data_IF_587622683811
#
_entry.id   IF_587622683811
#
_cell.length_a   1.000
_cell.length_b   1.000
_cell.length_c   1.000
_cell.angle_alpha   90.00
_cell.angle_beta   90.00
_cell.angle_gamma   90.00
#
_symmetry.space_group_name_H-M   'P 1'
#
loop_
_entity.id
_entity.type
_entity.pdbx_description
1 polymer ?
#
# COMPACT_ATOMS: atom_id res chain seq x y z
N UNK A 1 -43.36 8.52 26.73
CA UNK A 1 -41.61 7.83 26.56
C UNK A 1 -40.73 8.64 25.95
N UNK A 2 -39.54 9.73 26.00
CA UNK A 2 -38.42 10.21 24.97
C UNK A 2 -38.06 9.24 24.24
N UNK A 3 -38.35 9.39 23.04
CA UNK A 3 -37.42 8.69 21.67
C UNK A 3 -36.42 9.21 22.09
N UNK A 4 -35.22 7.59 22.15
CA UNK A 4 -34.02 7.50 21.90
C UNK A 4 -33.23 8.15 20.50
N UNK A 5 -32.38 8.68 20.72
CA UNK A 5 -31.63 9.08 19.52
C UNK A 5 -31.35 7.98 18.81
N UNK A 6 -31.67 7.73 17.56
CA UNK A 6 -30.75 6.96 16.34
C UNK A 6 -29.46 7.52 15.87
N UNK A 7 -28.57 6.54 16.99
CA UNK A 7 -27.41 6.72 16.31
C UNK A 7 -27.22 6.28 15.09
N UNK A 8 -27.18 7.00 14.31
CA UNK A 8 -26.85 6.86 12.82
C UNK A 8 -25.27 5.81 13.02
N UNK A 9 -25.75 4.23 13.11
CA UNK A 9 -24.43 3.81 12.44
C UNK A 9 -23.76 4.10 11.40
N UNK A 10 -22.97 5.46 11.04
CA UNK A 10 -22.24 5.50 10.35
C UNK A 10 -21.04 3.98 9.73
N UNK A 11 -21.90 3.24 8.64
CA UNK A 11 -21.32 1.93 8.07
C UNK A 11 -19.72 2.16 7.27
N UNK A 12 -19.05 2.15 8.49
CA UNK A 12 -17.71 2.69 7.90
C UNK A 12 -17.10 2.00 7.22
N UNK A 13 -16.93 2.31 5.42
CA UNK A 13 -16.59 2.29 4.28
C UNK A 13 -15.11 2.27 4.04
N UNK A 14 -14.30 1.51 3.73
CA UNK A 14 -13.02 1.11 3.03
C UNK A 14 -13.62 2.59 1.42
N UNK A 15 -12.67 3.43 1.29
CA UNK A 15 -12.85 4.64 0.08
C UNK A 15 -11.85 4.68 -0.27
N UNK A 16 -11.90 5.05 -1.76
CA UNK A 16 -11.10 6.33 -2.61
C UNK A 16 -11.16 7.81 -1.28
N UNK A 17 -9.99 8.19 -0.87
CA UNK A 17 -9.99 9.48 -0.66
C UNK A 17 -10.07 10.64 -1.22
N UNK A 18 -9.24 10.56 -2.59
CA UNK A 18 -8.66 11.57 -3.08
C UNK A 18 -8.73 11.40 -4.93
N UNK A 19 -8.88 12.23 -5.58
CA UNK A 19 -8.72 11.59 -7.09
C UNK A 19 -9.59 11.58 -7.94
N UNK A 20 -9.48 11.04 -9.41
CA UNK A 20 -10.51 10.70 -10.31
C UNK A 20 -11.24 9.64 -9.64
N UNK A 21 -11.24 8.91 -8.69
CA UNK A 21 -12.53 7.74 -8.05
C UNK A 21 -12.62 8.24 -6.71
N UNK A 22 -12.82 9.49 -6.30
CA UNK A 22 -12.70 10.21 -5.14
C UNK A 22 -14.56 10.19 -4.52
N UNK A 23 -14.84 9.04 -3.49
CA UNK A 23 -16.01 9.00 -2.87
C UNK A 23 -15.89 7.20 -3.23
N UNK A 24 -14.96 6.51 -4.06
CA UNK A 24 -16.01 5.51 -4.40
C UNK A 24 -15.32 4.51 -3.40
N UNK A 25 -16.64 3.67 -3.13
CA UNK A 25 -16.36 2.20 -1.84
C UNK A 25 -15.88 0.86 -2.24
N UNK A 26 -15.09 0.51 -1.94
CA UNK A 26 -13.77 -0.28 -2.30
C UNK A 26 -14.95 -1.82 -1.62
N UNK A 27 -15.26 -2.66 -2.05
CA UNK A 27 -15.61 -3.95 -1.82
C UNK A 27 -14.45 -4.43 -0.40
N UNK A 28 -14.89 -4.53 0.78
CA UNK A 28 -14.00 -5.07 1.75
C UNK A 28 -14.47 -6.92 2.07
N UNK A 29 -13.71 -7.60 2.70
CA UNK A 29 -14.29 -8.86 3.46
C UNK A 29 -15.52 -8.41 4.77
N UNK A 30 -16.42 -9.53 4.18
CA UNK A 30 -17.43 -9.62 5.66
C UNK A 30 -17.15 -9.27 6.91
N UNK A 31 -15.85 -9.89 7.59
CA UNK A 31 -15.26 -9.52 8.53
C UNK A 31 -14.05 -8.41 8.96
N UNK A 32 -14.02 -7.88 7.78
CA UNK A 32 -13.51 -6.44 7.84
C UNK A 32 -13.64 -5.79 8.80
N UNK A 33 -13.21 -5.26 10.27
CA UNK A 33 -13.56 -4.25 10.84
C UNK A 33 -12.69 -2.79 10.44
N UNK A 34 -13.46 -1.96 9.94
CA UNK A 34 -12.98 -1.15 9.33
C UNK A 34 -12.53 -0.03 10.15
N UNK A 35 -11.44 0.02 10.58
CA UNK A 35 -10.82 1.27 11.44
C UNK A 35 -11.03 2.59 11.07
N UNK A 36 -11.40 3.70 11.39
CA UNK A 36 -11.13 5.22 11.19
C UNK A 36 -10.09 5.58 11.28
N UNK A 37 -9.13 5.37 12.08
CA UNK A 37 -7.59 5.44 12.08
C UNK A 37 -7.02 4.95 10.14
N UNK A 38 -7.05 3.72 9.85
CA UNK A 38 -7.12 3.59 8.23
C UNK A 38 -7.18 4.40 7.23
N UNK A 39 -8.28 5.50 7.26
CA UNK A 39 -8.34 6.63 6.50
C UNK A 39 -7.28 7.32 6.94
N UNK A 40 -7.30 8.03 7.71
CA UNK A 40 -6.43 8.55 8.53
C UNK A 40 -5.34 8.49 7.99
N UNK A 41 -4.59 7.42 7.92
CA UNK A 41 -3.07 6.91 8.17
C UNK A 41 -2.94 7.29 6.52
N UNK A 42 -3.83 6.51 5.66
CA UNK A 42 -3.87 6.46 4.13
C UNK A 42 -3.47 8.34 4.24
N UNK A 43 -4.80 9.12 4.64
CA UNK A 43 -4.65 10.36 3.85
C UNK A 43 -3.12 10.99 3.95
N UNK A 44 -2.86 10.86 5.12
CA UNK A 44 -1.48 11.31 6.25
C UNK A 44 -0.34 10.71 5.06
N UNK A 45 -0.66 9.68 4.60
CA UNK A 45 0.75 8.78 4.12
C UNK A 45 0.59 9.61 2.57
N UNK A 46 -0.37 9.88 1.47
CA UNK A 46 -0.26 10.57 0.68
C UNK A 46 -0.25 11.80 0.66
N UNK A 47 -0.47 12.56 1.44
CA UNK A 47 -0.16 13.74 1.62
C UNK A 47 0.98 14.04 2.15
N UNK A 48 2.06 13.31 2.82
CA UNK A 48 3.80 13.00 2.34
C UNK A 48 3.63 13.05 0.66
N UNK A 49 3.51 11.73 0.08
CA UNK A 49 4.27 11.29 -1.08
C UNK A 49 3.66 12.99 -2.15
N UNK A 50 2.20 13.60 -1.70
CA UNK A 50 2.24 14.72 -2.70
C UNK A 50 1.93 14.56 -4.22
N UNK A 51 2.12 15.15 -5.30
CA UNK A 51 2.35 15.19 -6.39
C UNK A 51 3.75 13.82 -7.05
N UNK A 52 4.08 13.83 -6.57
CA UNK A 52 5.23 12.60 -6.51
C UNK A 52 4.47 11.35 -7.22
N UNK A 53 3.34 11.26 -6.41
CA UNK A 53 2.97 10.14 -7.31
C UNK A 53 2.34 10.10 -8.88
N UNK A 54 2.19 11.52 -8.91
CA UNK A 54 1.49 11.97 -10.46
C UNK A 54 2.43 11.31 -11.51
N UNK A 55 1.72 10.17 -12.46
CA UNK A 55 3.09 9.61 -13.47
C UNK A 55 3.36 8.59 -12.75
N UNK A 56 3.74 8.34 -12.17
CA UNK A 56 4.72 7.36 -10.55
C UNK A 56 4.36 5.54 -11.28
N UNK A 57 5.06 4.98 -11.42
CA UNK A 57 4.93 3.28 -11.56
C UNK A 57 4.93 2.71 -9.54
N UNK A 58 3.49 1.74 -9.59
CA UNK A 58 3.58 1.51 -8.01
C UNK A 58 3.53 0.24 -7.50
N UNK A 59 4.13 -0.03 -6.85
CA UNK A 59 3.96 -1.53 -6.06
C UNK A 59 3.25 -1.83 -5.06
N UNK A 60 2.28 -2.19 -5.08
CA UNK A 60 1.56 -2.88 -3.81
C UNK A 60 2.00 -4.06 -3.54
N UNK A 61 2.82 -4.29 -2.40
CA UNK A 61 3.18 -6.13 -2.22
C UNK A 61 2.25 -6.63 -1.38
N UNK A 62 1.52 -6.18 -0.36
CA UNK A 62 0.19 -7.00 0.19
C UNK A 62 -1.12 -6.28 -0.19
N UNK A 63 -1.44 -6.31 -0.96
CA UNK A 63 -2.57 -5.67 -1.54
C UNK A 63 -4.02 -6.24 -0.93
N UNK A 64 -4.55 -6.65 -0.73
CA UNK A 64 -5.39 -7.03 -0.12
C UNK A 64 -6.33 -6.75 -0.53
N UNK A 65 -7.45 -5.63 0.07
CA UNK A 65 -8.37 -5.43 -0.84
C UNK A 65 -8.08 -4.41 -1.97
N UNK A 66 -6.60 -3.78 -2.06
CA UNK A 66 -6.36 -2.62 -3.10
C UNK A 66 -6.35 -1.60 -3.21
N UNK A 67 -6.24 -1.04 -1.52
CA UNK A 67 -6.75 -0.05 -0.96
C UNK A 67 -5.72 1.13 -1.57
N UNK A 68 -4.01 0.93 -0.69
CA UNK A 68 -2.98 2.41 -1.27
C UNK A 68 -3.10 1.86 -2.92
N UNK A 69 -3.07 0.89 -3.28
CA UNK A 69 -2.59 0.93 -5.29
C UNK A 69 -3.85 1.58 -5.76
N UNK A 70 -4.62 1.18 -5.28
CA UNK A 70 -6.26 2.10 -5.91
C UNK A 70 -6.81 3.84 -5.30
N UNK A 71 -6.09 3.49 -4.18
CA UNK A 71 -5.42 5.68 -4.34
C UNK A 71 -4.75 6.24 -4.48
N UNK A 72 -3.72 5.25 -5.11
CA UNK A 72 -2.32 5.91 -5.78
C UNK A 72 -2.54 6.33 -7.19
N UNK A 73 -3.74 5.28 -7.97
CA UNK A 73 -3.94 5.39 -9.25
C UNK A 73 -4.84 6.39 -9.20
N UNK A 74 -5.68 6.48 -8.62
CA UNK A 74 -6.70 7.84 -8.10
C UNK A 74 -6.36 8.94 -8.36
N UNK A 75 -5.17 9.24 -7.34
CA UNK A 75 -4.01 10.04 -7.26
C UNK A 75 -3.34 10.52 -8.78
N UNK A 76 -3.23 9.97 -9.98
CA UNK A 76 -2.53 9.71 -10.68
C UNK A 76 -1.07 9.14 -11.12
N UNK A 77 -1.05 7.88 -10.06
CA UNK A 77 0.06 7.02 -10.71
C UNK A 77 -0.50 6.37 -12.44
N UNK A 78 0.53 6.25 -12.70
CA UNK A 78 0.53 5.93 -14.55
C UNK A 78 0.12 4.45 -14.41
N UNK A 79 0.85 3.42 -13.12
CA UNK A 79 0.61 1.66 -13.88
C UNK A 79 0.70 1.51 -12.17
N UNK A 80 -0.14 0.38 -11.99
CA UNK A 80 -0.39 0.04 -10.55
C UNK A 80 -0.02 -1.30 -10.27
N UNK A 81 0.79 -2.32 -10.03
CA UNK A 81 0.99 -3.51 -9.99
C UNK A 81 0.68 -4.61 -8.59
N UNK A 82 -0.44 -4.96 -8.10
CA UNK A 82 -0.68 -5.54 -6.72
C UNK A 82 -0.16 -7.40 -6.69
N UNK A 83 0.35 -7.08 -5.68
CA UNK A 83 0.77 -8.77 -5.33
C UNK A 83 0.13 -8.70 -4.07
N UNK A 84 -0.26 -10.39 -4.04
CA UNK A 84 -1.10 -10.93 -2.41
C UNK A 84 -0.80 -12.66 -3.23
N UNK A 85 -0.60 -13.23 -1.84
CA UNK A 85 -1.00 -14.37 -1.99
C UNK A 85 -2.10 -15.27 -1.89
N UNK A 86 -2.70 -14.72 -1.20
CA UNK A 86 -4.14 -15.09 -1.04
C UNK A 86 -5.43 -14.75 -2.51
N UNK A 87 -5.84 -15.81 -3.12
CA UNK A 87 -6.96 -15.69 -3.84
C UNK A 87 -7.97 -15.08 -3.53
N UNK A 88 -7.98 -14.95 -2.35
CA UNK A 88 -9.64 -14.10 -2.00
C UNK A 88 -9.07 -12.94 -1.67
N UNK A 89 -8.09 -12.17 -1.33
CA UNK A 89 -7.56 -10.81 -1.84
C UNK A 89 -7.21 -10.35 -3.20
N UNK A 90 -7.02 -11.24 -4.09
CA UNK A 90 -6.63 -10.95 -5.51
C UNK A 90 -7.91 -10.81 -5.94
N UNK A 91 -9.47 -11.48 -5.52
CA UNK A 91 -10.39 -11.28 -5.99
C UNK A 91 -11.29 -10.29 -6.15
N UNK A 92 -10.79 -9.69 -4.36
CA UNK A 92 -11.76 -8.27 -3.72
C UNK A 92 -10.31 -7.27 -4.77
N UNK A 93 -9.42 -7.50 -5.03
CA UNK A 93 -8.69 -6.36 -6.10
C UNK A 93 -9.06 -6.29 -7.17
N UNK A 94 -9.60 -7.65 -7.81
CA UNK A 94 -10.15 -7.22 -9.13
C UNK A 94 -11.46 -6.97 -9.24
N UNK A 95 -11.94 -7.20 -8.55
CA UNK A 95 -13.65 -6.00 -8.31
C UNK A 95 -13.56 -5.25 -8.05
N UNK A 96 -12.19 -4.30 -6.99
CA UNK A 96 -12.43 -3.02 -6.89
C UNK A 96 -11.72 -2.40 -7.63
N UNK A 97 -10.78 -2.85 -8.47
CA UNK A 97 -10.53 -2.53 -10.07
C UNK A 97 -11.27 -2.20 -11.01
N UNK A 98 -12.37 -3.65 -11.30
CA UNK A 98 -13.29 -3.01 -12.26
C UNK A 98 -14.03 -2.18 -11.46
N UNK A 99 -14.73 -1.91 -10.33
CA UNK A 99 -15.85 -0.89 -9.92
C UNK A 99 -14.68 0.65 -10.01
N UNK A 100 -13.19 0.78 -10.31
CA UNK A 100 -12.89 2.03 -10.16
C UNK A 100 -12.46 1.86 -12.26
N UNK A 101 -13.07 1.51 -12.84
CA UNK A 101 -12.77 1.33 -14.30
C UNK A 101 -11.15 1.32 -14.38
N UNK A 102 -10.30 0.68 -14.00
CA UNK A 102 -9.05 0.96 -13.53
C UNK A 102 -7.96 -0.50 -14.46
N UNK A 103 -9.29 -1.49 -15.00
CA UNK A 103 -7.72 -2.87 -15.92
C UNK A 103 -6.90 -2.10 -16.62
N UNK A 104 -7.60 -1.34 -17.77
CA UNK A 104 -5.83 -0.53 -18.25
C UNK A 104 -4.70 -0.57 -17.83
N UNK A 105 -4.42 -0.02 -16.51
CA UNK A 105 -3.40 0.82 -15.53
C UNK A 105 -3.03 -0.23 -14.44
N UNK A 106 -3.92 -1.39 -14.32
CA UNK A 106 -3.74 -2.03 -13.13
C UNK A 106 -3.19 -3.52 -13.47
N UNK A 107 -2.14 -4.52 -13.11
CA UNK A 107 -2.24 -5.65 -12.88
C UNK A 107 -2.21 -6.19 -11.67
N UNK A 108 -2.31 -7.37 -11.70
CA UNK A 108 -2.74 -8.09 -10.34
C UNK A 108 -1.95 -9.48 -10.36
N UNK A 109 -0.63 -9.79 -9.58
CA UNK A 109 0.14 -11.01 -9.32
C UNK A 109 -0.14 -11.35 -8.22
N UNK A 110 -0.37 -13.09 -8.44
CA UNK A 110 -0.36 -14.38 -7.34
C UNK A 110 1.14 -14.64 -6.58
N UNK A 111 1.12 -13.94 -5.47
CA UNK A 111 2.20 -15.12 -4.89
C UNK A 111 3.14 -14.65 -3.79
N UNK A 112 3.76 -15.20 -2.85
CA UNK A 112 4.35 -14.33 -1.85
C UNK A 112 5.32 -13.14 -2.24
N UNK A 113 4.77 -11.68 -1.00
CA UNK A 113 5.44 -10.56 -2.31
C UNK A 113 7.13 -10.23 -2.14
N UNK A 114 8.14 -11.53 -1.27
CA UNK A 114 9.29 -11.24 -1.62
C UNK A 114 9.85 -11.81 -2.97
N UNK A 115 8.83 -13.21 -3.38
CA UNK A 115 9.22 -14.04 -4.33
C UNK A 115 8.56 -13.12 -5.89
N UNK A 116 7.53 -12.45 -5.50
CA UNK A 116 7.20 -11.99 -7.03
C UNK A 116 8.42 -10.87 -7.13
N UNK A 117 8.67 -9.77 -5.89
CA UNK A 117 9.17 -8.66 -6.08
C UNK A 117 10.67 -8.80 -6.53
N UNK A 118 11.33 -9.73 -6.45
CA UNK A 118 12.45 -10.21 -6.53
C UNK A 118 12.44 -10.42 -8.24
N UNK A 119 11.49 -12.06 -9.22
CA UNK A 119 11.30 -11.91 -10.01
C UNK A 119 10.76 -10.51 -11.02
N UNK A 120 10.31 -9.59 -10.28
CA UNK A 120 10.04 -8.37 -11.05
C UNK A 120 11.49 -7.72 -11.54
N UNK A 121 12.17 -7.73 -9.99
CA UNK A 121 13.51 -6.99 -9.94
C UNK A 121 14.28 -7.31 -11.24
N UNK A 122 14.15 -8.93 -11.10
CA UNK A 122 15.26 -9.76 -12.05
C UNK A 122 15.16 -9.64 -13.67
N UNK A 123 13.38 -9.34 -14.00
CA UNK A 123 12.87 -9.04 -15.38
C UNK A 123 13.26 -7.19 -15.51
N UNK A 124 14.23 -7.05 -14.67
CA UNK A 124 14.15 -5.06 -14.48
C UNK A 124 12.76 -4.28 -14.81
N UNK A 125 11.82 -4.75 -14.20
CA UNK A 125 10.46 -3.72 -13.41
C UNK A 125 10.86 -3.30 -12.52
N UNK A 126 10.88 -1.99 -12.92
CA UNK A 126 11.39 -0.77 -11.22
C UNK A 126 10.14 0.13 -11.05
N UNK A 127 9.97 0.44 -9.80
CA UNK A 127 8.94 1.08 -9.37
C UNK A 127 9.34 2.46 -8.58
N UNK A 128 8.29 3.51 -8.61
CA UNK A 128 8.93 4.83 -8.48
C UNK A 128 8.15 5.06 -6.97
N UNK A 129 7.18 3.84 -6.42
CA UNK A 129 6.85 3.39 -5.09
C UNK A 129 6.48 2.25 -5.12
N UNK A 130 6.76 1.79 -3.54
CA UNK A 130 6.62 0.71 -3.23
C UNK A 130 5.70 0.68 -2.34
N UNK A 131 4.66 0.19 -1.66
CA UNK A 131 3.98 0.11 -0.18
C UNK A 131 4.04 -1.39 0.01
N UNK A 132 4.47 -1.91 1.87
CA UNK A 132 4.51 -2.48 1.85
C UNK A 132 3.70 -2.53 3.82
N UNK A 133 2.52 -2.99 3.58
CA UNK A 133 1.64 -3.17 4.36
C UNK A 133 1.25 -5.04 5.11
N UNK A 134 2.24 -5.49 5.14
CA UNK A 134 2.54 -7.02 5.89
C UNK A 134 0.84 -7.39 6.80
N UNK A 135 0.46 -8.53 7.21
CA UNK A 135 0.37 -9.02 8.50
C UNK A 135 1.40 -8.89 9.28
N UNK A 136 1.21 -8.70 10.63
CA UNK A 136 1.75 -8.41 11.75
C UNK A 136 2.94 -9.73 11.76
N UNK A 137 3.50 -9.47 12.69
CA UNK A 137 4.67 -10.75 13.24
C UNK A 137 5.16 -12.13 12.29
N UNK A 138 5.90 -11.48 10.61
CA UNK A 138 5.87 -12.33 9.88
C UNK A 138 7.26 -12.76 9.16
N UNK A 139 8.04 -11.48 9.82
CA UNK A 139 9.66 -10.83 9.15
C UNK A 139 9.38 -10.82 7.47
N UNK A 140 8.00 -10.15 7.34
CA UNK A 140 7.97 -9.62 5.63
C UNK A 140 8.54 -8.38 5.79
N UNK A 141 9.16 -7.44 6.60
CA UNK A 141 9.34 -6.55 6.08
C UNK A 141 10.79 -6.73 5.83
N UNK A 142 11.36 -7.22 6.79
CA UNK A 142 13.20 -7.91 6.54
C UNK A 142 13.29 -8.33 5.59
N UNK A 143 12.26 -9.36 4.95
CA UNK A 143 12.54 -9.87 3.78
C UNK A 143 12.92 -9.69 2.69
N UNK A 144 11.38 -8.50 2.63
CA UNK A 144 11.52 -7.16 1.72
C UNK A 144 12.65 -5.80 1.88
N UNK A 145 13.02 -5.38 2.76
CA UNK A 145 13.86 -4.81 2.64
C UNK A 145 15.53 -5.51 2.47
N UNK A 146 15.51 -6.79 2.94
CA UNK A 146 16.83 -7.45 2.50
C UNK A 146 16.86 -7.78 0.91
N UNK A 147 15.69 -7.69 0.43
CA UNK A 147 15.87 -7.78 -0.98
C UNK A 147 16.11 -6.41 -2.09
N UNK A 148 15.60 -5.16 -1.29
CA UNK A 148 16.56 -3.82 -1.70
C UNK A 148 17.78 -3.79 -1.93
N UNK A 149 18.46 -4.53 -0.84
CA UNK A 149 20.26 -4.48 -1.08
C UNK A 149 20.81 -5.68 -1.85
N UNK A 150 20.06 -6.38 -2.32
CA UNK A 150 20.56 -7.54 -3.43
C UNK A 150 20.19 -7.52 -4.66
N UNK A 151 18.84 -7.31 -4.90
CA UNK A 151 18.28 -6.18 -6.27
C UNK A 151 17.21 -5.43 -5.83
N UNK A 152 17.44 -4.20 -6.45
CA UNK A 152 16.19 -3.18 -5.96
C UNK A 152 15.02 -3.52 -6.96
N UNK A 153 13.61 -3.71 -7.00
CA UNK A 153 12.82 -3.43 -7.06
C UNK A 153 12.35 -1.98 -7.39
N UNK A 154 13.37 -1.20 -6.93
CA UNK A 154 12.80 0.37 -6.70
C UNK A 154 13.66 1.43 -8.12
N UNK A 155 12.90 2.22 -8.30
CA UNK A 155 14.30 3.42 -9.27
C UNK A 155 15.33 3.90 -7.89
N UNK A 156 16.23 4.77 -8.70
CA UNK A 156 16.79 5.67 -7.99
C UNK A 156 16.12 6.60 -7.65
N UNK A 157 16.02 7.12 -6.51
CA UNK A 157 14.58 8.10 -5.63
C UNK A 157 13.60 7.22 -5.52
N UNK A 158 13.51 6.17 -5.63
CA UNK A 158 12.31 5.56 -4.95
C UNK A 158 11.89 5.14 -4.07
N UNK A 159 11.03 5.13 -3.50
CA UNK A 159 10.23 4.90 -2.08
C UNK A 159 9.86 3.61 -1.55
N UNK A 160 10.15 3.05 -0.42
CA UNK A 160 9.46 2.30 -0.36
C UNK A 160 8.61 2.59 1.48
N UNK A 161 7.29 2.30 1.44
CA UNK A 161 6.07 3.16 2.40
C UNK A 161 6.19 1.56 3.35
N UNK A 162 6.70 2.10 4.27
CA UNK A 162 6.35 0.61 5.40
C UNK A 162 5.49 0.82 6.35
N UNK A 163 4.53 -0.06 6.45
CA UNK A 163 3.37 -0.20 7.24
C UNK A 163 4.03 -0.62 8.77
N UNK A 164 3.86 -0.62 10.21
CA UNK A 164 4.63 -1.14 10.83
C UNK A 164 3.68 -1.17 12.22
N UNK A 165 3.58 -2.18 13.14
CA UNK A 165 3.52 -2.21 14.99
C UNK A 165 4.34 -1.24 15.41
N UNK A 166 4.52 -0.21 16.03
CA UNK A 166 4.76 0.63 17.00
C UNK A 166 6.16 -0.43 17.97
N UNK A 167 5.60 -1.59 17.99
CA UNK A 167 6.15 -2.45 18.85
C UNK A 167 7.44 -3.39 18.17
N UNK A 168 7.23 -3.36 16.90
CA UNK A 168 8.57 -3.96 16.47
C UNK A 168 9.56 -2.54 15.60
N UNK A 169 10.51 -3.04 15.91
CA UNK A 169 11.65 -1.90 15.70
C UNK A 169 11.64 -1.77 13.88
N UNK A 170 12.49 -1.24 13.06
CA UNK A 170 12.75 -1.36 11.70
C UNK A 170 13.56 -1.99 11.44
N UNK A 171 13.52 -2.82 10.83
CA UNK A 171 14.79 -3.71 10.51
C UNK A 171 16.13 -2.86 9.67
N UNK A 172 17.51 -2.94 10.16
CA UNK A 172 18.27 -2.73 9.35
C UNK A 172 18.04 -2.47 7.90
N UNK A 173 19.16 -1.27 7.26
CA UNK A 173 19.05 -0.61 5.98
C UNK A 173 19.83 -1.31 5.11
N UNK A 174 19.58 -2.00 3.98
CA UNK A 174 21.09 -1.75 3.36
C UNK A 174 21.47 -0.68 3.23
N UNK A 175 22.78 -0.32 2.48
CA UNK A 175 23.43 0.29 1.80
C UNK A 175 22.95 0.54 0.42
N UNK A 176 22.63 2.20 0.49
CA UNK A 176 21.90 2.92 -0.92
C UNK A 176 20.10 3.07 -0.06
N UNK A 177 19.89 2.70 1.03
CA UNK A 177 18.81 3.09 1.62
C UNK A 177 18.64 3.82 2.89
N UNK A 178 17.92 4.67 2.84
CA UNK A 178 17.52 6.08 3.56
C UNK A 178 16.33 5.87 4.37
N UNK A 179 16.09 5.88 5.79
CA UNK A 179 14.67 6.22 6.68
C UNK A 179 14.80 8.15 6.21
N UNK A 180 13.61 8.48 5.28
CA UNK A 180 13.58 9.61 5.17
C UNK A 180 12.42 10.44 6.03
N UNK A 181 11.80 9.69 6.61
CA UNK A 181 10.52 9.74 7.31
C UNK A 181 10.00 8.73 8.23
N UNK A 182 9.86 8.55 9.44
CA UNK A 182 8.79 8.12 10.03
C UNK A 182 7.76 8.67 10.88
N UNK A 183 6.86 8.41 10.86
CA UNK A 183 5.61 8.99 11.20
C UNK A 183 4.76 7.79 12.06
N UNK A 184 4.30 8.28 13.50
CA UNK A 184 3.48 7.21 14.46
C UNK A 184 2.07 7.69 14.38
N UNK A 185 0.70 6.93 14.22
CA UNK A 185 -0.28 7.06 14.44
C UNK A 185 -0.49 6.05 15.34
N UNK A 186 -0.86 6.34 16.92
CA UNK A 186 -1.34 5.52 17.76
C UNK A 186 0.03 4.34 17.64
N UNK A 187 -0.48 3.21 17.35
CA UNK A 187 0.14 1.65 17.47
C UNK A 187 0.67 1.51 16.04
N UNK A 188 0.42 2.46 15.07
CA UNK A 188 0.75 2.05 13.98
C UNK A 188 1.98 3.14 13.39
N UNK A 189 3.18 2.67 13.25
CA UNK A 189 4.70 3.32 12.06
C UNK A 189 4.35 3.31 10.37
N UNK A 190 4.46 4.24 10.01
CA UNK A 190 4.51 4.53 8.97
C UNK A 190 6.03 4.97 8.57
N UNK A 191 7.09 3.89 7.85
CA UNK A 191 8.29 4.75 7.53
C UNK A 191 8.27 4.70 6.01
N UNK A 192 9.22 5.98 5.96
CA UNK A 192 9.46 6.29 4.23
C UNK A 192 10.85 5.88 4.17
N UNK A 193 11.28 4.54 3.30
CA UNK A 193 12.71 4.84 2.89
C UNK A 193 12.72 4.94 1.46
N UNK A 194 14.04 5.79 1.59
CA UNK A 194 14.32 6.10 -0.01
C UNK A 194 15.29 5.44 -0.90
N UNK A 195 15.47 4.94 -1.43
CA UNK A 195 16.60 3.86 -2.65
C UNK A 195 17.40 4.82 -3.60
N UNK A 196 18.56 5.33 -3.34
CA UNK A 196 19.59 5.72 -3.62
C UNK A 196 20.58 5.69 -4.74
N UNK A 197 21.03 4.32 -4.69
CA UNK A 197 22.02 3.46 -4.91
C UNK A 197 21.91 3.80 -6.76
N UNK A 198 22.74 4.20 -7.49
CA UNK A 198 23.26 4.18 -8.81
C UNK A 198 23.35 2.98 -9.53
#
# INVERSE_FOLDING_TARGET
>A
MPSQPNYNTEEQYMRIITGKARGLQLTVPKTYDVRPTADRVKESVFNIIGSKIIGAEVLDLFAGTGNLGLESWSRGAAAVTFIDASKESLRLVRSNIAKCRAEADCRVLQGSAPAVAERLAAAGELFDFAFCDPPYNKGWIEQIIALLGKKSFLRPGGYLVVERSAHNALPELPAGCELVRSSRYGETIVDFICYNML
#
